data_IF_201481601608
#
_entry.id   IF_201481601608
#
_cell.length_a   1.000
_cell.length_b   1.000
_cell.length_c   1.000
_cell.angle_alpha   90.00
_cell.angle_beta   90.00
_cell.angle_gamma   90.00
#
_symmetry.space_group_name_H-M   'P 1'
#
loop_
_entity.id
_entity.type
_entity.pdbx_description
1 polymer ?
#
# COMPACT_ATOMS: atom_id res chain seq x y z
N UNK A 1 -28.31 1.90 -10.91
CA UNK A 1 -27.36 1.34 -10.11
C UNK A 1 -26.79 1.95 -8.85
N UNK A 2 -26.62 2.08 -7.62
CA UNK A 2 -26.32 3.24 -6.35
C UNK A 2 -25.07 2.61 -6.58
N UNK A 3 -23.96 3.56 -6.93
CA UNK A 3 -22.46 3.44 -6.30
C UNK A 3 -22.48 4.16 -5.16
N UNK A 4 -21.61 2.59 -4.22
CA UNK A 4 -21.34 3.02 -2.81
C UNK A 4 -20.51 3.72 -2.42
N UNK A 5 -20.63 4.79 -1.00
CA UNK A 5 -19.28 5.75 -1.14
C UNK A 5 -18.47 5.27 -0.48
N UNK A 6 -18.16 4.33 -0.59
CA UNK A 6 -16.90 3.76 -0.15
C UNK A 6 -15.21 4.84 -0.58
N UNK A 7 -14.28 5.35 0.32
CA UNK A 7 -13.26 6.06 0.26
C UNK A 7 -12.38 4.96 0.10
N UNK A 8 -12.57 3.86 0.93
CA UNK A 8 -11.43 3.17 1.05
C UNK A 8 -11.75 1.46 1.07
N UNK A 9 -11.09 1.00 1.23
CA UNK A 9 -10.96 -0.42 1.80
C UNK A 9 -11.78 -1.07 3.07
N UNK A 10 -11.09 -0.01 4.50
CA UNK A 10 -11.73 -0.33 5.40
C UNK A 10 -13.26 0.27 5.94
N UNK A 11 -13.83 1.19 5.03
CA UNK A 11 -15.43 0.95 5.29
C UNK A 11 -15.93 0.70 3.99
N UNK A 12 -15.59 -0.86 3.17
CA UNK A 12 -16.08 -1.60 2.44
C UNK A 12 -17.08 -1.98 3.78
N UNK A 13 -18.29 -2.55 3.45
CA UNK A 13 -19.43 -2.95 4.16
C UNK A 13 -19.07 -4.78 4.53
N UNK A 14 -19.61 -5.10 5.94
CA UNK A 14 -19.93 -5.82 6.68
C UNK A 14 -20.52 -7.28 5.75
N UNK A 15 -19.85 -8.63 5.57
CA UNK A 15 -19.96 -9.75 4.78
C UNK A 15 -21.74 -10.08 5.23
N UNK A 16 -22.55 -9.45 5.97
CA UNK A 16 -23.77 -9.47 6.44
C UNK A 16 -24.55 -8.57 5.80
N UNK A 17 -24.22 -7.14 5.78
CA UNK A 17 -24.68 -6.53 4.98
C UNK A 17 -24.37 -6.93 3.27
N UNK A 18 -23.90 -7.61 2.86
CA UNK A 18 -23.68 -7.65 1.59
C UNK A 18 -24.87 -8.11 1.11
N UNK A 19 -25.25 -9.37 1.86
CA UNK A 19 -26.27 -10.04 1.68
C UNK A 19 -25.81 -10.79 0.03
N UNK A 20 -26.78 -11.25 -0.86
CA UNK A 20 -27.22 -11.24 -2.14
C UNK A 20 -27.31 -10.51 -2.85
N UNK A 21 -26.95 -9.25 -2.42
CA UNK A 21 -27.10 -8.06 -3.62
C UNK A 21 -26.00 -7.59 -3.95
N UNK A 22 -24.86 -7.99 -4.08
CA UNK A 22 -23.59 -8.05 -4.98
C UNK A 22 -23.37 -6.45 -5.64
N UNK A 23 -23.36 -6.04 -4.20
CA UNK A 23 -23.20 -4.69 -4.47
C UNK A 23 -21.72 -4.09 -5.10
N UNK A 24 -21.71 -2.77 -5.80
CA UNK A 24 -20.50 -2.59 -6.77
C UNK A 24 -19.83 -1.40 -6.29
N UNK A 25 -18.63 -1.08 -6.11
CA UNK A 25 -17.64 -0.58 -5.66
C UNK A 25 -16.43 0.23 -6.59
N UNK A 26 -15.85 1.42 -6.78
CA UNK A 26 -14.41 1.75 -7.59
C UNK A 26 -13.88 2.25 -6.52
N UNK A 27 -12.93 2.01 -6.52
CA UNK A 27 -11.76 2.78 -5.24
C UNK A 27 -10.20 2.86 -5.71
N UNK A 28 -9.64 3.77 -6.00
CA UNK A 28 -7.86 4.13 -6.07
C UNK A 28 -7.43 3.23 -5.03
N UNK A 29 -6.49 2.17 -5.58
CA UNK A 29 -5.75 1.37 -4.77
C UNK A 29 -4.84 1.18 -5.72
N UNK A 30 -3.47 1.08 -4.16
CA UNK A 30 -1.52 0.94 -5.05
C UNK A 30 -1.80 -1.00 -5.78
N UNK A 31 -1.38 -0.91 -6.76
CA UNK A 31 -1.29 -2.80 -7.29
C UNK A 31 -0.38 -2.91 -6.98
N UNK A 32 -0.08 -4.19 -6.03
CA UNK A 32 0.98 -4.62 -5.10
C UNK A 32 1.13 -6.18 -6.44
N UNK A 33 0.57 -6.66 -7.28
CA UNK A 33 0.58 -8.01 -7.78
C UNK A 33 -0.36 -8.05 -8.52
N UNK A 34 -0.50 -9.17 -9.86
CA UNK A 34 -1.23 -9.93 -10.80
C UNK A 34 -0.58 -10.84 -10.77
N UNK A 35 -1.39 -12.08 -10.56
CA UNK A 35 -0.92 -14.00 -10.10
C UNK A 35 -2.46 -14.89 -10.77
N UNK A 36 -1.37 -15.21 -11.55
CA UNK A 36 -2.57 -16.92 -11.84
C UNK A 36 -1.93 -17.89 -12.17
N UNK A 37 -2.02 -18.76 -10.98
CA UNK A 37 -1.75 -20.31 -11.57
C UNK A 37 -1.52 -20.57 -12.65
N UNK A 38 -0.56 -21.11 -12.94
CA UNK A 38 0.06 -21.94 -14.59
C UNK A 38 -0.82 -23.77 -14.27
N UNK A 39 -1.24 -23.81 -14.85
CA UNK A 39 -1.94 -25.11 -14.83
C UNK A 39 -2.73 -25.73 -13.90
N UNK A 40 -3.34 -24.80 -13.21
CA UNK A 40 -4.69 -24.98 -12.23
C UNK A 40 -5.63 -24.81 -13.19
N UNK A 41 -7.11 -25.49 -12.37
CA UNK A 41 -8.74 -25.87 -13.17
C UNK A 41 -8.45 -25.34 -13.72
N UNK A 42 -9.08 -25.39 -15.30
CA UNK A 42 -9.13 -24.04 -16.46
C UNK A 42 -10.37 -23.11 -16.13
N UNK A 43 -11.12 -23.65 -14.71
CA UNK A 43 -11.76 -22.72 -14.56
C UNK A 43 -11.15 -21.27 -12.85
N UNK A 44 -10.34 -21.78 -12.59
CA UNK A 44 -9.35 -20.70 -11.67
C UNK A 44 -9.36 -19.72 -11.81
N UNK A 45 -9.82 -18.65 -10.96
CA UNK A 45 -9.64 -17.43 -11.19
C UNK A 45 -7.86 -16.83 -11.39
N UNK A 46 -7.53 -15.58 -11.44
CA UNK A 46 -6.38 -15.19 -11.39
C UNK A 46 -6.70 -13.96 -10.18
N UNK A 47 -5.92 -12.99 -9.60
CA UNK A 47 -6.24 -12.41 -8.27
C UNK A 47 -5.30 -11.59 -9.03
N UNK A 48 -6.06 -9.97 -8.54
CA UNK A 48 -5.36 -9.06 -8.49
C UNK A 48 -5.21 -8.33 -7.12
N UNK A 49 -3.86 -7.98 -6.39
CA UNK A 49 -3.67 -7.24 -5.07
C UNK A 49 -3.11 -6.49 -5.30
N UNK A 50 -4.05 -5.78 -4.40
CA UNK A 50 -4.03 -4.11 -3.73
C UNK A 50 -3.91 -3.88 -2.39
N UNK A 51 -3.49 -2.65 -2.33
CA UNK A 51 -3.77 -1.93 -0.73
C UNK A 51 -3.64 -0.74 -1.09
N UNK A 52 -4.31 -0.08 -0.19
CA UNK A 52 -4.15 1.45 0.02
C UNK A 52 -4.06 1.64 1.40
N UNK A 53 -3.86 1.22 2.09
CA UNK A 53 -3.07 1.00 3.55
C UNK A 53 -4.04 0.88 4.86
N UNK A 54 -5.47 0.49 4.57
CA UNK A 54 -6.51 0.75 5.66
C UNK A 54 -6.89 -0.82 5.33
N UNK A 55 -7.13 -0.88 6.97
CA UNK A 55 -7.26 -2.68 7.49
C UNK A 55 -8.62 -2.94 7.33
N UNK A 56 -8.60 -4.11 6.67
CA UNK A 56 -9.70 -4.81 6.44
C UNK A 56 -10.19 -6.24 6.84
N UNK A 57 -10.59 -7.09 7.82
CA UNK A 57 -10.50 -8.17 8.46
C UNK A 57 -11.05 -9.15 7.99
N UNK A 58 -12.13 -8.63 7.61
CA UNK A 58 -13.42 -9.20 6.46
C UNK A 58 -13.06 -9.52 5.54
N UNK A 59 -11.81 -9.61 4.92
CA UNK A 59 -11.57 -9.74 3.15
C UNK A 59 -11.36 -11.59 3.60
N UNK A 60 -11.40 -11.67 2.73
CA UNK A 60 -10.83 -13.69 2.37
C UNK A 60 -9.44 -13.67 2.31
N UNK A 61 -8.61 -12.92 2.38
CA UNK A 61 -7.18 -13.15 2.22
C UNK A 61 -7.06 -12.56 3.81
N UNK A 62 -7.53 -11.63 4.47
CA UNK A 62 -7.09 -11.38 6.28
C UNK A 62 -7.55 -12.21 7.08
N UNK A 63 -8.62 -13.08 6.92
CA UNK A 63 -9.56 -14.29 7.02
C UNK A 63 -9.00 -15.44 6.79
N UNK A 64 -8.05 -15.68 6.38
CA UNK A 64 -7.32 -16.86 5.61
C UNK A 64 -8.14 -18.32 5.21
N UNK A 65 -9.00 -17.64 4.44
CA UNK A 65 -10.26 -18.43 3.77
C UNK A 65 -9.20 -18.97 2.15
N UNK A 66 -8.26 -17.55 1.63
CA UNK A 66 -8.20 -18.02 0.51
C UNK A 66 -6.24 -18.01 0.81
N UNK A 67 -6.35 -19.49 0.75
CA UNK A 67 -4.91 -19.66 1.45
C UNK A 67 -3.95 -19.73 0.78
N UNK A 68 -2.45 -19.91 1.60
CA UNK A 68 -1.22 -18.99 0.89
C UNK A 68 -0.96 -19.78 -0.57
N UNK A 69 -1.13 -20.70 -0.88
CA UNK A 69 -1.05 -21.90 -2.62
C UNK A 69 -1.52 -20.60 -3.72
N UNK A 70 -2.68 -20.13 -3.06
CA UNK A 70 -3.55 -19.39 -4.37
C UNK A 70 -2.61 -18.00 -4.46
N UNK A 71 -2.49 -17.26 -3.50
CA UNK A 71 -1.70 -16.18 -3.36
C UNK A 71 -0.22 -15.62 -2.67
N UNK A 72 0.35 -14.67 -3.23
CA UNK A 72 1.43 -14.98 -2.62
C UNK A 72 1.23 -14.10 -1.10
N UNK A 73 1.86 -14.85 0.27
CA UNK A 73 2.21 -14.54 1.45
C UNK A 73 2.87 -13.48 1.93
N UNK A 74 3.60 -12.92 0.83
CA UNK A 74 4.54 -11.71 1.85
C UNK A 74 4.04 -11.02 1.14
N UNK A 75 3.20 -9.92 1.26
CA UNK A 75 3.26 -8.64 0.41
C UNK A 75 4.68 -7.69 0.90
N UNK A 76 5.50 -7.13 -0.14
CA UNK A 76 6.56 -6.39 0.27
C UNK A 76 6.45 -5.01 -0.40
N UNK A 77 6.02 -4.12 -0.27
CA UNK A 77 6.38 -2.81 -0.16
C UNK A 77 8.21 -2.49 0.03
N UNK A 78 8.89 -3.09 -1.38
CA UNK A 78 10.24 -2.66 -1.26
C UNK A 78 10.81 -0.70 -1.02
N UNK A 79 11.22 -0.66 0.15
CA UNK A 79 11.60 0.74 0.02
C UNK A 79 12.94 0.41 0.65
N UNK A 80 14.03 0.91 0.31
CA UNK A 80 15.76 0.65 0.47
C UNK A 80 15.83 0.90 2.13
N UNK A 81 15.09 1.06 3.05
CA UNK A 81 15.46 1.27 4.08
C UNK A 81 15.08 0.71 5.06
N UNK A 82 13.65 -0.21 5.51
CA UNK A 82 12.77 -1.04 6.00
C UNK A 82 12.68 -2.29 5.50
N UNK A 83 12.19 -3.56 6.49
CA UNK A 83 11.47 -4.58 6.06
C UNK A 83 10.11 -3.95 6.09
N UNK A 84 9.83 -3.74 4.54
CA UNK A 84 8.17 -3.19 4.14
C UNK A 84 7.18 -4.30 4.11
N UNK A 85 7.25 -5.43 5.15
CA UNK A 85 6.08 -5.98 4.65
C UNK A 85 4.33 -5.39 5.38
N UNK A 86 3.57 -5.59 4.22
CA UNK A 86 2.16 -5.20 4.51
C UNK A 86 1.67 -6.08 5.95
N UNK A 87 0.89 -5.49 6.82
CA UNK A 87 0.03 -6.67 7.20
C UNK A 87 -1.21 -7.19 6.29
N UNK A 88 -1.34 -8.30 6.53
CA UNK A 88 -2.25 -9.26 5.88
C UNK A 88 -3.56 -8.70 5.71
N UNK A 89 -4.22 -7.68 6.52
CA UNK A 89 -5.35 -6.87 7.23
C UNK A 89 -5.55 -5.76 6.21
N UNK A 90 -4.32 -4.90 5.47
CA UNK A 90 -4.25 -4.40 4.34
C UNK A 90 -4.03 -4.35 3.27
N UNK A 91 -4.30 -6.56 2.99
CA UNK A 91 -3.91 -6.64 1.98
C UNK A 91 -5.29 -6.62 1.00
N UNK A 92 -5.75 -6.50 0.05
CA UNK A 92 -7.19 -6.45 -0.88
C UNK A 92 -6.75 -7.31 -2.24
N UNK A 93 -7.20 -8.52 -2.28
CA UNK A 93 -7.50 -9.26 -3.58
C UNK A 93 -8.69 -9.50 -4.45
N UNK A 94 -8.60 -8.95 -5.73
CA UNK A 94 -9.60 -9.16 -6.10
C UNK A 94 -9.63 -10.29 -7.47
N UNK A 95 -10.77 -11.32 -7.34
CA UNK A 95 -10.89 -12.38 -8.68
C UNK A 95 -11.34 -12.01 -9.98
N UNK A 96 -10.08 -12.09 -10.66
CA UNK A 96 -10.36 -12.00 -12.30
C UNK A 96 -10.42 -13.55 -12.58
N UNK A 97 -11.93 -13.41 -13.48
CA UNK A 97 -11.80 -14.72 -14.32
C UNK A 97 -10.97 -14.77 -15.38
N UNK A 98 -10.61 -16.12 -15.61
CA UNK A 98 -9.69 -16.79 -16.80
C UNK A 98 -9.70 -16.02 -17.52
N UNK A 99 -10.81 -15.45 -18.57
CA UNK A 99 -11.27 -15.06 -19.98
C UNK A 99 -10.76 -13.50 -19.59
N UNK A 100 -10.93 -12.84 -18.35
CA UNK A 100 -10.45 -11.46 -18.50
C UNK A 100 -8.95 -11.24 -17.91
N UNK A 101 -8.30 -12.27 -17.09
CA UNK A 101 -7.28 -12.26 -16.66
C UNK A 101 -6.03 -11.68 -17.82
N UNK A 102 -6.22 -12.23 -18.94
CA UNK A 102 -5.24 -11.87 -20.13
C UNK A 102 -5.26 -10.42 -20.68
N UNK A 103 -6.32 -9.67 -20.60
CA UNK A 103 -6.90 -8.35 -20.84
C UNK A 103 -6.05 -7.51 -20.34
N UNK A 104 -6.45 -8.17 -18.75
CA UNK A 104 -6.02 -7.61 -17.73
C UNK A 104 -4.03 -7.08 -17.73
N UNK A 105 -3.76 -8.52 -17.83
CA UNK A 105 -2.39 -8.38 -18.00
C UNK A 105 -1.76 -7.66 -19.11
N UNK A 106 -2.65 -7.76 -20.68
CA UNK A 106 -1.98 -6.48 -21.89
C UNK A 106 -2.10 -5.53 -20.78
N UNK A 107 -3.21 -4.89 -20.30
CA UNK A 107 -3.58 -3.17 -20.07
C UNK A 107 -2.12 -3.01 -19.43
N UNK A 108 -1.86 -3.86 -18.03
CA UNK A 108 -0.25 -3.66 -17.53
C UNK A 108 0.70 -3.22 -18.33
N UNK A 109 1.27 -4.40 -19.55
CA UNK A 109 2.39 -3.83 -20.50
C UNK A 109 2.18 -3.40 -21.08
N UNK A 110 0.89 -2.57 -21.81
CA UNK A 110 1.18 -1.16 -22.87
C UNK A 110 1.05 -0.05 -21.55
N UNK A 111 0.34 0.00 -20.47
CA UNK A 111 0.62 1.25 -19.61
C UNK A 111 2.04 1.18 -18.65
N UNK A 112 3.06 -0.09 -18.30
CA UNK A 112 4.22 -0.35 -17.92
C UNK A 112 4.93 -1.46 -19.11
N UNK A 113 5.89 -1.08 -19.51
CA UNK A 113 6.13 -2.06 -20.85
C UNK A 113 7.26 -2.71 -20.27
N UNK A 114 8.15 -2.41 -19.11
CA UNK A 114 8.86 -2.92 -18.60
C UNK A 114 8.38 -3.88 -17.60
N UNK A 115 7.70 -4.56 -17.79
CA UNK A 115 6.73 -4.88 -17.11
C UNK A 115 6.42 -6.64 -17.72
N UNK A 116 6.56 -6.79 -19.16
CA UNK A 116 6.75 -7.70 -19.97
C UNK A 116 8.22 -8.68 -19.49
N UNK A 117 9.44 -8.03 -19.23
CA UNK A 117 10.24 -8.63 -18.76
C UNK A 117 10.68 -9.32 -18.06
N UNK A 118 10.24 -8.64 -16.73
CA UNK A 118 10.61 -8.70 -14.95
C UNK A 118 9.96 -9.30 -14.09
N UNK A 119 8.44 -9.71 -14.53
CA UNK A 119 7.85 -10.23 -14.00
C UNK A 119 6.56 -11.49 -14.46
N UNK A 120 6.67 -12.49 -14.21
CA UNK A 120 6.01 -13.48 -14.14
C UNK A 120 4.53 -13.65 -13.30
N UNK A 121 3.55 -13.43 -14.44
CA UNK A 121 2.33 -13.83 -13.37
C UNK A 121 1.79 -15.11 -12.91
N UNK A 122 2.63 -16.12 -13.44
CA UNK A 122 2.57 -17.51 -13.15
C UNK A 122 3.30 -17.72 -11.87
N UNK A 123 4.38 -16.88 -11.61
CA UNK A 123 5.24 -17.42 -10.33
C UNK A 123 4.77 -16.41 -9.43
N UNK A 124 4.52 -17.01 -7.98
CA UNK A 124 3.98 -16.61 -6.64
C UNK A 124 5.01 -15.24 -6.33
N UNK A 125 6.54 -15.94 -6.72
CA UNK A 125 7.46 -15.50 -6.07
C UNK A 125 8.38 -13.92 -7.05
N UNK A 126 8.00 -13.84 -8.27
CA UNK A 126 8.31 -13.19 -9.46
C UNK A 126 6.90 -12.48 -9.84
N UNK A 127 5.49 -12.32 -9.04
CA UNK A 127 4.58 -11.34 -9.83
C UNK A 127 4.27 -10.28 -9.17
N UNK A 128 4.77 -9.90 -7.89
CA UNK A 128 4.82 -8.61 -7.23
C UNK A 128 5.71 -7.48 -7.88
N UNK A 129 4.85 -6.53 -8.66
CA UNK A 129 5.32 -5.69 -9.13
C UNK A 129 5.37 -3.91 -8.45
N UNK A 130 5.35 -4.20 -7.55
CA UNK A 130 5.18 -3.34 -5.97
C UNK A 130 6.20 -1.85 -6.86
N UNK A 131 7.51 -1.96 -7.12
CA UNK A 131 8.68 -1.10 -7.88
C UNK A 131 7.67 -0.45 -9.09
N UNK A 132 7.13 -1.13 -9.40
CA UNK A 132 5.97 -0.38 -10.68
C UNK A 132 5.52 1.06 -10.52
N UNK A 133 5.08 1.35 -9.16
CA UNK A 133 4.29 2.58 -8.41
C UNK A 133 2.91 2.41 -9.26
N UNK A 134 2.43 1.78 -9.31
CA UNK A 134 1.10 1.42 -10.02
C UNK A 134 -0.28 1.73 -9.44
N UNK A 135 -0.50 2.60 -9.07
CA UNK A 135 -2.08 3.22 -9.01
C UNK A 135 -3.29 3.00 -9.73
N UNK A 136 -4.07 2.06 -9.41
CA UNK A 136 -5.54 1.46 -10.49
C UNK A 136 -6.65 2.23 -9.46
N UNK A 137 -7.54 2.92 -10.72
CA UNK A 137 -8.82 3.31 -10.32
C UNK A 137 -9.49 1.62 -10.54
N UNK A 138 -10.10 0.81 -9.52
CA UNK A 138 -10.67 -0.53 -9.52
C UNK A 138 -11.96 -0.65 -9.16
N UNK A 139 -12.58 -1.32 -10.41
CA UNK A 139 -14.12 -1.62 -10.03
C UNK A 139 -14.56 -2.92 -10.19
N UNK A 140 -14.89 -3.01 -8.99
CA UNK A 140 -15.20 -4.42 -8.64
C UNK A 140 -16.85 -4.49 -7.81
N UNK A 141 -17.42 -6.07 -7.91
CA UNK A 141 -18.57 -6.60 -7.28
C UNK A 141 -17.75 -7.12 -5.67
N UNK A 142 -18.70 -7.20 -4.86
CA UNK A 142 -18.35 -7.76 -3.38
C UNK A 142 -19.35 -9.11 -3.72
N UNK A 143 -19.11 -10.18 -2.94
CA UNK A 143 -20.49 -11.23 -2.49
C UNK A 143 -19.66 -11.49 -0.98
N UNK A 144 -20.52 -12.22 -0.09
CA UNK A 144 -20.63 -12.74 0.89
C UNK A 144 -20.34 -14.31 0.01
N UNK A 145 -18.82 -14.76 0.98
CA UNK A 145 -18.74 -16.06 0.70
C UNK A 145 -17.63 -16.42 1.95
N UNK A 146 -18.02 -17.76 2.28
CA UNK A 146 -17.88 -18.09 3.86
C UNK A 146 -17.83 -17.70 5.12
N UNK A 147 -18.64 -15.93 5.37
CA UNK A 147 -18.67 -15.23 5.96
C UNK A 147 -17.22 -14.28 6.04
N UNK A 148 -16.89 -13.89 4.63
CA UNK A 148 -15.73 -13.23 4.35
C UNK A 148 -16.31 -12.53 3.03
N UNK A 149 -15.99 -11.37 3.01
CA UNK A 149 -15.41 -10.61 1.39
C UNK A 149 -14.60 -10.88 0.48
N UNK A 150 -15.34 -11.47 -0.60
CA UNK A 150 -14.88 -12.03 -1.87
C UNK A 150 -14.87 -10.88 -2.96
N UNK A 151 -14.28 -9.74 -3.24
CA UNK A 151 -14.15 -9.25 -4.41
C UNK A 151 -14.22 -9.67 -5.66
N UNK A 152 -14.83 -8.92 -7.02
CA UNK A 152 -14.73 -9.95 -8.43
C UNK A 152 -14.83 -8.66 -9.41
N UNK A 153 -13.44 -8.66 -9.68
CA UNK A 153 -13.15 -7.81 -10.96
C UNK A 153 -14.37 -7.58 -12.10
N UNK A 154 -14.51 -6.47 -11.93
CA UNK A 154 -15.63 -5.63 -12.79
C UNK A 154 -14.54 -4.81 -14.42
N UNK A 155 -13.84 -4.04 -13.83
CA UNK A 155 -12.71 -3.29 -14.78
C UNK A 155 -11.61 -2.83 -13.83
N UNK A 156 -10.60 -2.63 -14.50
CA UNK A 156 -9.43 -1.63 -13.80
C UNK A 156 -9.35 -0.44 -15.18
N UNK A 157 -8.71 0.96 -14.38
CA UNK A 157 -7.90 1.74 -15.09
C UNK A 157 -6.66 1.82 -14.24
N UNK A 158 -5.32 2.06 -14.70
CA UNK A 158 -4.28 2.61 -14.31
C UNK A 158 -4.22 4.20 -14.28
N UNK A 159 -4.47 4.31 -13.43
CA UNK A 159 -4.19 5.85 -12.81
C UNK A 159 -2.95 6.74 -13.50
N UNK A 160 -2.54 7.60 -14.47
CA UNK A 160 -1.41 8.45 -15.16
C UNK A 160 -1.71 10.22 -14.88
N UNK A 161 -1.19 10.65 -14.66
CA UNK A 161 -0.67 12.08 -14.74
C UNK A 161 -1.87 12.47 -16.27
N UNK A 162 -2.21 11.64 -17.03
CA UNK A 162 -3.20 12.46 -18.21
C UNK A 162 -4.69 12.00 -17.70
N UNK A 163 -4.88 11.03 -16.94
CA UNK A 163 -6.36 10.77 -16.48
C UNK A 163 -6.78 10.73 -15.29
N UNK A 164 -5.64 11.37 -14.43
CA UNK A 164 -5.64 11.73 -12.78
C UNK A 164 -6.60 12.62 -12.76
N UNK A 165 -6.45 14.05 -13.38
CA UNK A 165 -7.77 15.22 -13.60
C UNK A 165 -8.75 14.84 -13.49
N UNK A 166 -9.17 13.90 -14.74
CA UNK A 166 -10.42 13.56 -15.10
C UNK A 166 -11.24 12.51 -14.21
N UNK A 167 -10.94 11.67 -13.72
CA UNK A 167 -11.43 10.67 -12.85
C UNK A 167 -11.32 11.27 -11.42
N UNK A 168 -10.61 12.17 -10.69
CA UNK A 168 -10.40 12.96 -9.29
C UNK A 168 -10.77 14.53 -9.98
N UNK A 169 -11.46 14.90 -10.17
CA UNK A 169 -12.07 16.16 -10.64
C UNK A 169 -11.88 17.15 -8.86
N UNK A 170 -11.51 18.57 -8.89
CA UNK A 170 -11.17 19.27 -7.46
C UNK A 170 -12.33 18.96 -6.75
N UNK A 171 -11.88 18.86 -5.78
CA UNK A 171 -12.46 17.95 -4.46
C UNK A 171 -12.49 16.61 -4.18
N UNK A 172 -12.40 16.18 -5.34
CA UNK A 172 -12.02 15.00 -4.78
C UNK A 172 -10.62 14.37 -4.08
N UNK A 173 -10.66 13.81 -2.84
CA UNK A 173 -9.53 14.06 -2.07
C UNK A 173 -8.97 12.23 -2.15
N UNK A 174 -9.40 11.85 -2.78
CA UNK A 174 -9.25 9.79 -2.60
C UNK A 174 -8.08 9.76 -3.11
N UNK A 175 -7.20 10.06 -4.11
CA UNK A 175 -6.21 10.00 -4.73
C UNK A 175 -5.32 10.77 -3.76
N UNK A 176 -5.55 11.71 -2.97
CA UNK A 176 -4.80 12.65 -2.30
C UNK A 176 -4.70 11.60 -0.91
N UNK A 177 -5.56 11.35 -0.10
CA UNK A 177 -5.85 10.79 0.62
C UNK A 177 -4.75 9.68 0.30
N UNK A 178 -4.54 8.41 -0.29
CA UNK A 178 -4.25 7.56 -0.77
C UNK A 178 -2.61 7.55 -0.74
N UNK A 179 -2.26 9.09 -1.62
CA UNK A 179 -0.62 9.56 -1.35
C UNK A 179 -0.45 9.45 -0.03
N UNK A 180 -1.35 10.35 0.19
CA UNK A 180 -0.65 10.50 1.63
C UNK A 180 -0.83 9.81 2.93
N UNK A 181 -1.44 8.57 3.14
CA UNK A 181 -0.87 7.19 3.78
C UNK A 181 -0.02 6.76 3.12
N UNK A 182 0.28 6.45 2.43
CA UNK A 182 2.20 5.80 1.85
C UNK A 182 2.92 7.15 2.72
N UNK A 183 2.85 8.43 2.41
CA UNK A 183 3.77 9.18 2.80
C UNK A 183 3.88 9.12 4.53
N UNK A 184 2.74 9.25 4.96
CA UNK A 184 3.14 9.04 6.21
C UNK A 184 3.48 7.66 6.90
N UNK A 185 3.70 6.83 6.19
CA UNK A 185 4.11 4.91 6.46
C UNK A 185 5.55 5.53 6.28
N UNK A 186 6.24 6.21 5.67
CA UNK A 186 7.33 6.36 4.81
C UNK A 186 8.01 5.62 4.01
N UNK A 187 6.92 4.85 3.26
CA UNK A 187 7.47 4.39 2.10
C UNK A 187 7.41 5.52 1.18
N UNK A 188 8.64 6.03 1.29
CA UNK A 188 9.37 7.39 0.73
C UNK A 188 9.69 7.01 -1.31
N UNK A 189 10.46 5.55 -1.43
CA UNK A 189 10.73 5.36 -2.96
C UNK A 189 9.15 4.85 -3.14
N UNK A 190 8.62 4.51 -2.93
CA UNK A 190 6.92 4.29 -3.52
C UNK A 190 6.33 5.81 -3.55
N UNK A 191 5.99 6.60 -2.59
CA UNK A 191 5.43 7.94 -2.93
C UNK A 191 6.13 8.55 -4.38
N UNK A 192 7.53 8.58 -4.32
CA UNK A 192 8.65 9.33 -5.18
C UNK A 192 8.18 8.72 -6.75
N UNK A 193 8.11 7.26 -6.91
CA UNK A 193 7.89 6.84 -8.27
C UNK A 193 6.19 6.91 -8.47
N UNK A 194 5.17 6.89 -7.23
CA UNK A 194 3.76 7.34 -7.47
C UNK A 194 3.65 8.74 -7.74
N UNK A 195 4.75 9.71 -7.34
CA UNK A 195 4.58 10.99 -7.49
C UNK A 195 4.85 11.44 -9.17
N UNK A 196 5.99 10.11 -9.50
CA UNK A 196 6.13 10.30 -10.62
C UNK A 196 5.47 10.26 -11.69
N UNK A 197 5.04 9.02 -11.79
CA UNK A 197 3.75 7.91 -12.38
C UNK A 197 2.38 9.47 -12.96
N UNK A 198 2.22 10.36 -11.22
CA UNK A 198 1.02 11.12 -11.45
C UNK A 198 1.72 12.02 -12.00
N UNK A 199 2.71 12.82 -12.45
CA UNK A 199 3.51 13.93 -13.28
C UNK A 199 3.15 15.14 -12.03
N UNK A 200 3.16 14.41 -10.60
CA UNK A 200 3.25 15.33 -9.26
C UNK A 200 4.71 15.80 -9.01
N UNK A 201 4.75 17.14 -9.04
CA UNK A 201 6.04 17.78 -8.67
C UNK A 201 6.28 17.53 -6.79
N UNK A 202 7.71 17.00 -6.85
CA UNK A 202 8.47 16.43 -5.84
C UNK A 202 7.94 17.49 -4.45
N UNK A 203 6.68 17.54 -3.96
CA UNK A 203 6.57 18.42 -2.84
C UNK A 203 8.19 18.17 -2.39
N UNK A 204 8.55 19.60 -1.98
CA UNK A 204 9.41 19.53 -1.12
C UNK A 204 9.11 19.46 0.66
N UNK A 205 8.42 18.56 1.06
CA UNK A 205 8.41 18.45 2.40
C UNK A 205 9.66 17.38 3.18
N UNK A 206 10.96 18.47 3.01
CA UNK A 206 11.72 18.63 4.23
C UNK A 206 10.70 18.54 5.26
N UNK A 207 10.96 17.47 6.15
CA UNK A 207 10.33 17.15 7.60
C UNK A 207 10.71 18.54 8.53
N UNK A 208 9.98 19.00 8.53
CA UNK A 208 9.54 19.80 9.65
C UNK A 208 10.02 19.31 11.00
N UNK A 209 11.03 18.69 11.14
CA UNK A 209 11.06 18.43 12.52
C UNK A 209 11.68 19.26 13.34
N UNK A 210 10.89 19.81 14.03
CA UNK A 210 11.13 21.14 14.98
C UNK A 210 11.86 20.04 15.82
N UNK A 211 13.09 19.52 15.86
CA UNK A 211 13.82 19.57 17.23
C UNK A 211 13.51 20.92 18.05
N UNK A 212 12.89 20.22 19.08
CA UNK A 212 12.53 21.47 20.20
C UNK A 212 14.32 21.37 20.57
N UNK A 213 15.04 22.17 20.88
CA UNK A 213 16.45 22.03 21.35
C UNK A 213 15.89 22.22 23.38
N UNK A 214 15.50 20.92 23.72
CA UNK A 214 15.68 21.01 25.07
C UNK A 214 16.94 21.03 24.92
N UNK A 215 17.61 22.48 25.50
CA UNK A 215 18.85 22.53 26.45
C UNK A 215 19.01 21.78 27.24
N UNK A 216 20.49 21.45 27.72
CA UNK A 216 19.98 20.29 29.22
C UNK A 216 20.39 21.94 29.79
N UNK A 217 19.67 21.86 31.27
CA UNK A 217 19.80 22.88 32.25
C UNK A 217 21.00 22.55 32.81
N UNK A 218 22.04 23.02 32.86
CA UNK A 218 23.03 22.28 33.91
C UNK A 218 23.28 22.51 35.23
N UNK A 219 22.42 21.51 35.82
CA UNK A 219 22.96 21.58 37.52
C UNK A 219 23.38 22.77 38.02
N UNK A 220 23.15 23.96 38.79
CA UNK A 220 24.25 24.66 39.51
C UNK A 220 24.56 23.47 40.49
N UNK A 221 25.86 23.76 41.04
CA UNK A 221 26.60 23.41 41.72
C UNK A 221 26.82 24.30 42.60
N UNK A 222 26.01 24.75 44.04
CA UNK A 222 26.13 25.47 44.60
C UNK A 222 27.47 25.24 45.85
N UNK A 223 29.09 25.34 45.50
CA UNK A 223 29.78 24.72 46.72
C UNK A 223 30.03 25.96 47.34
N UNK A 224 30.64 25.43 49.00
CA UNK A 224 30.76 26.09 50.04
C UNK A 224 32.00 26.31 49.92
N UNK A 225 32.70 27.84 49.80
CA UNK A 225 33.83 28.24 49.90
C UNK A 225 34.38 27.37 51.90
N UNK A 226 35.53 27.27 51.38
CA UNK A 226 36.32 26.66 52.60
C UNK A 226 37.66 26.97 52.00
N UNK A 227 38.14 27.95 52.92
CA UNK A 227 39.87 28.83 52.71
C UNK A 227 40.35 27.62 53.60
N UNK A 228 41.93 27.45 52.97
CA UNK A 228 42.78 26.81 53.97
C UNK A 228 44.26 25.99 53.04
N UNK A 229 45.57 26.89 53.10
CA UNK A 229 46.67 27.26 53.54
C UNK A 229 47.20 25.80 53.12
N UNK A 230 48.15 25.82 52.06
CA UNK A 230 49.54 25.00 51.82
C UNK A 230 49.74 23.76 52.42
N UNK A 231 50.73 22.97 51.10
CA UNK A 231 51.71 22.55 51.29
C UNK A 231 52.21 21.51 50.14
N UNK A 232 53.83 21.44 49.83
CA UNK A 232 54.11 20.80 49.31
C UNK A 232 54.42 19.06 48.90
N UNK A 233 54.17 18.96 47.95
CA UNK A 233 55.47 18.36 47.70
C UNK A 233 55.69 16.92 46.12
N UNK A 234 56.51 17.54 45.64
CA UNK A 234 57.17 16.84 44.60
C UNK A 234 56.78 15.31 44.17
N UNK A 235 56.61 15.01 43.11
CA UNK A 235 57.32 13.84 41.57
C UNK A 235 57.68 12.76 42.62
N UNK A 236 57.58 11.77 41.48
CA UNK A 236 58.00 11.03 40.47
C UNK A 236 57.35 9.98 39.55
N UNK A 237 57.47 9.87 38.52
CA UNK A 237 57.30 8.53 37.31
C UNK A 237 56.65 7.58 37.70
#
# INVERSE_FOLDING_TARGET
>A
MTQTTCQNISQLPLPKAIGDKKPEFELPMFLLAAYRRKGGHTREPGYLVFTDLTPNRNTTVAGGILKSDKVPTEFRIIDGMMDGFLNIDEVFTVNVSCAKFPKVVGLLQQKAPQIIDQYDFHDKDKCNMTSEGLVALVKFTLKKYDGYIEATYTSIRIIDSENAPLWFPQGDLRLQELLNRFNTRSYIGVVEKLKENLDMKPTSLRRQVKTEKVSPETPKIDGPEVSGSRSFCSVKM
#
